data_IF_087379400075
#
_entry.id   IF_087379400075
#
_cell.length_a   1.000
_cell.length_b   1.000
_cell.length_c   1.000
_cell.angle_alpha   90.00
_cell.angle_beta   90.00
_cell.angle_gamma   90.00
#
_symmetry.space_group_name_H-M   'P 1'
#
loop_
_entity.id
_entity.type
_entity.pdbx_description
1 polymer ?
#
# COMPACT_ATOMS: atom_id res chain seq x y z
N UNK A 1 -86.47 -5.35 0.97
CA UNK A 1 -86.52 -5.53 -0.22
C UNK A 1 -86.47 -4.86 -1.14
N UNK A 2 -85.12 -4.32 -2.12
CA UNK A 2 -85.59 -2.89 -2.55
C UNK A 2 -85.89 -3.49 -3.91
N UNK A 3 -87.04 -2.64 -4.80
CA UNK A 3 -87.30 -2.86 -6.15
C UNK A 3 -86.28 -2.55 -6.92
N UNK A 4 -85.05 -1.43 -6.86
CA UNK A 4 -83.94 -0.50 -7.07
C UNK A 4 -82.92 -1.86 -6.78
N UNK A 5 -82.74 -2.48 -6.27
CA UNK A 5 -81.36 -3.86 -6.00
C UNK A 5 -81.97 -4.96 -7.25
N UNK A 6 -83.31 -5.10 -6.71
CA UNK A 6 -83.68 -6.30 -8.15
C UNK A 6 -83.68 -5.85 -9.85
N UNK A 7 -83.46 -4.49 -9.87
CA UNK A 7 -83.12 -3.85 -11.12
C UNK A 7 -81.80 -3.83 -11.30
N UNK A 8 -81.06 -3.56 -10.45
CA UNK A 8 -79.83 -3.51 -10.73
C UNK A 8 -78.69 -5.09 -11.07
N UNK A 9 -79.32 -5.88 -10.30
CA UNK A 9 -78.90 -7.36 -10.67
C UNK A 9 -79.38 -8.17 -11.71
N UNK A 10 -80.45 -7.51 -12.30
CA UNK A 10 -80.55 -7.90 -13.48
C UNK A 10 -80.44 -7.22 -14.89
N UNK A 11 -79.99 -5.78 -14.59
CA UNK A 11 -79.18 -5.24 -15.80
C UNK A 11 -77.98 -5.71 -15.64
N UNK A 12 -77.12 -6.04 -14.59
CA UNK A 12 -75.90 -6.38 -14.51
C UNK A 12 -75.71 -7.52 -15.03
N UNK A 13 -77.02 -8.82 -15.12
CA UNK A 13 -76.97 -10.30 -15.55
C UNK A 13 -77.64 -9.79 -17.05
N UNK A 14 -77.87 -8.81 -17.24
CA UNK A 14 -77.95 -8.72 -18.92
C UNK A 14 -76.71 -8.09 -19.67
N UNK A 15 -76.07 -7.51 -19.12
CA UNK A 15 -74.47 -6.81 -19.56
C UNK A 15 -73.75 -8.04 -19.54
N UNK A 16 -73.78 -9.03 -18.95
CA UNK A 16 -72.31 -9.78 -18.48
C UNK A 16 -73.59 -11.16 -20.07
N UNK A 17 -74.22 -10.96 -19.97
CA UNK A 17 -75.16 -12.11 -21.40
C UNK A 17 -74.37 -11.60 -22.88
N UNK A 18 -74.68 -10.33 -22.97
CA UNK A 18 -74.59 -9.71 -23.90
C UNK A 18 -72.74 -9.15 -24.48
N UNK A 19 -71.81 -9.50 -23.40
CA UNK A 19 -70.74 -9.79 -23.22
C UNK A 19 -70.15 -10.59 -24.12
N UNK A 20 -70.88 -11.64 -22.94
CA UNK A 20 -70.85 -13.16 -23.39
C UNK A 20 -70.83 -13.52 -25.34
N UNK A 21 -72.35 -13.10 -26.01
CA UNK A 21 -72.40 -13.47 -26.74
C UNK A 21 -71.22 -12.91 -27.89
N UNK A 22 -70.85 -11.62 -27.51
CA UNK A 22 -69.89 -10.24 -28.38
C UNK A 22 -68.69 -11.54 -28.19
N UNK A 23 -68.12 -11.76 -27.22
CA UNK A 23 -66.97 -13.00 -27.34
C UNK A 23 -67.69 -13.99 -28.00
N UNK A 24 -68.11 -14.61 -27.99
CA UNK A 24 -68.87 -15.96 -28.59
C UNK A 24 -68.81 -15.70 -30.24
N UNK A 25 -69.35 -14.26 -30.64
CA UNK A 25 -69.00 -13.94 -32.28
C UNK A 25 -68.13 -13.91 -32.58
N UNK A 26 -67.03 -13.94 -31.59
CA UNK A 26 -64.87 -13.71 -32.03
C UNK A 26 -64.41 -14.80 -32.45
N UNK A 27 -64.76 -15.80 -31.63
CA UNK A 27 -64.15 -17.26 -31.99
C UNK A 27 -64.43 -18.07 -33.08
N UNK A 28 -65.90 -17.71 -33.67
CA UNK A 28 -66.53 -18.47 -34.60
C UNK A 28 -66.01 -17.40 -36.29
N UNK A 29 -65.82 -16.40 -36.13
CA UNK A 29 -65.97 -15.75 -36.90
C UNK A 29 -64.20 -16.48 -37.79
N UNK A 30 -64.12 -16.75 -38.92
CA UNK A 30 -63.19 -17.03 -39.98
C UNK A 30 -61.94 -15.82 -40.08
N UNK A 31 -61.14 -15.85 -39.70
CA UNK A 31 -60.15 -14.62 -39.83
C UNK A 31 -59.85 -14.51 -41.73
N UNK A 32 -59.88 -13.65 -42.24
CA UNK A 32 -59.97 -13.38 -43.67
C UNK A 32 -58.52 -12.79 -43.65
N UNK A 33 -57.59 -12.95 -44.47
CA UNK A 33 -56.14 -12.34 -44.82
C UNK A 33 -56.20 -11.03 -45.40
N UNK A 34 -56.03 -10.32 -44.76
CA UNK A 34 -55.86 -8.70 -44.56
C UNK A 34 -54.29 -8.88 -45.23
N UNK A 35 -53.91 -8.65 -46.11
CA UNK A 35 -52.37 -8.73 -46.73
C UNK A 35 -52.14 -7.03 -46.32
N UNK A 36 -51.19 -7.01 -45.80
CA UNK A 36 -49.95 -5.58 -45.60
C UNK A 36 -50.39 -4.68 -44.74
N UNK A 37 -49.56 -4.86 -43.97
CA UNK A 37 -49.02 -3.95 -42.80
C UNK A 37 -47.59 -3.89 -42.20
N UNK A 38 -46.61 -3.10 -42.66
CA UNK A 38 -45.29 -3.29 -42.53
C UNK A 38 -44.67 -3.10 -40.90
N UNK A 39 -43.58 -3.88 -40.63
CA UNK A 39 -43.04 -3.77 -39.34
C UNK A 39 -42.34 -2.26 -38.79
N UNK A 40 -43.26 -2.13 -37.67
CA UNK A 40 -42.46 -1.09 -36.73
C UNK A 40 -41.43 -2.30 -35.75
N UNK A 41 -40.52 -1.86 -36.05
CA UNK A 41 -38.96 -2.70 -35.42
C UNK A 41 -38.63 -1.53 -35.03
N UNK A 42 -38.65 -0.78 -34.04
CA UNK A 42 -37.72 -0.01 -33.16
C UNK A 42 -36.30 -0.66 -33.37
N UNK A 43 -35.85 0.94 -33.93
CA UNK A 43 -34.38 0.27 -33.81
C UNK A 43 -33.49 0.11 -32.60
N UNK A 44 -33.21 -1.28 -32.53
CA UNK A 44 -32.51 -1.41 -30.64
C UNK A 44 -31.43 -1.26 -30.67
N UNK A 45 -31.27 -0.40 -29.67
CA UNK A 45 -30.21 0.29 -29.25
C UNK A 45 -29.25 -0.16 -29.08
N UNK A 46 -27.66 0.16 -29.89
CA UNK A 46 -26.35 -0.24 -29.94
C UNK A 46 -25.95 -0.94 -28.24
N UNK A 47 -25.89 -2.39 -28.24
CA UNK A 47 -25.30 -3.20 -26.83
C UNK A 47 -24.08 -2.73 -26.71
N UNK A 48 -23.83 -1.65 -25.58
CA UNK A 48 -22.44 -1.05 -25.09
C UNK A 48 -22.37 -2.35 -24.04
N UNK A 49 -20.51 -2.17 -23.59
CA UNK A 49 -20.08 -3.09 -22.79
C UNK A 49 -19.55 -1.99 -21.46
N UNK A 50 -19.64 -1.80 -20.32
CA UNK A 50 -19.06 -0.94 -19.33
C UNK A 50 -18.81 -2.30 -18.27
N UNK A 51 -17.59 -1.44 -17.65
CA UNK A 51 -16.71 -1.38 -16.52
C UNK A 51 -16.96 -0.57 -15.75
N UNK A 52 -17.40 -0.99 -14.25
CA UNK A 52 -17.09 0.46 -13.00
C UNK A 52 -15.62 0.31 -12.50
N UNK A 53 -15.51 2.09 -12.89
CA UNK A 53 -14.00 2.23 -12.04
C UNK A 53 -13.95 2.13 -10.45
N UNK A 54 -13.04 1.60 -10.15
CA UNK A 54 -12.63 1.40 -8.80
C UNK A 54 -11.57 1.82 -8.42
N UNK A 55 -11.37 3.02 -7.51
CA UNK A 55 -10.50 3.12 -6.84
C UNK A 55 -9.27 2.37 -6.06
N UNK A 56 -7.80 2.39 -7.09
CA UNK A 56 -7.46 1.34 -6.02
C UNK A 56 -6.08 2.53 -5.37
N UNK A 57 -5.59 1.81 -4.49
CA UNK A 57 -4.01 2.63 -4.53
C UNK A 57 -2.84 2.05 -4.98
N UNK A 58 -2.23 2.97 -6.01
CA UNK A 58 -1.25 3.12 -6.94
C UNK A 58 0.00 3.94 -6.11
N UNK A 59 0.77 2.50 -5.64
CA UNK A 59 2.08 3.12 -5.49
C UNK A 59 3.05 2.84 -6.58
N UNK A 60 4.00 3.80 -6.50
CA UNK A 60 4.87 4.48 -7.47
C UNK A 60 6.38 3.53 -6.49
N UNK A 61 7.02 2.49 -7.18
CA UNK A 61 8.09 2.00 -6.64
C UNK A 61 9.42 2.47 -7.52
N UNK A 62 10.25 3.35 -6.97
CA UNK A 62 11.47 3.62 -7.40
C UNK A 62 12.88 2.69 -6.46
N UNK A 63 13.48 1.35 -7.40
CA UNK A 63 14.18 1.11 -6.95
C UNK A 63 15.72 1.30 -7.49
N UNK A 64 16.29 1.62 -6.57
CA UNK A 64 17.91 2.31 -6.46
C UNK A 64 19.01 1.40 -6.12
N UNK A 65 20.18 1.03 -7.08
CA UNK A 65 21.52 0.64 -6.50
C UNK A 65 22.44 1.53 -5.58
N UNK A 66 22.71 0.87 -4.87
CA UNK A 66 23.88 2.27 -4.21
C UNK A 66 24.64 0.70 -3.49
N UNK A 67 26.26 1.64 -3.13
CA UNK A 67 27.22 0.92 -2.17
C UNK A 67 26.81 1.65 -0.38
N UNK A 68 27.17 0.51 0.19
CA UNK A 68 27.64 0.70 1.85
C UNK A 68 29.40 0.89 2.16
N UNK A 69 29.57 2.17 3.06
CA UNK A 69 30.98 2.54 2.66
C UNK A 69 31.05 2.37 4.60
N UNK A 70 31.82 2.43 5.35
CA UNK A 70 32.32 2.91 6.44
C UNK A 70 31.95 4.13 6.85
N UNK A 71 30.94 4.72 7.54
CA UNK A 71 30.90 6.72 7.95
C UNK A 71 32.53 7.07 8.07
N UNK A 72 33.37 6.39 8.81
CA UNK A 72 34.40 7.18 9.33
C UNK A 72 35.73 5.59 9.06
N UNK A 73 36.86 5.96 8.69
CA UNK A 73 37.92 5.27 8.26
C UNK A 73 39.15 5.84 8.61
N UNK A 74 39.36 5.20 9.80
CA UNK A 74 40.49 5.68 10.62
C UNK A 74 41.45 5.07 10.56
N UNK A 75 43.07 5.28 10.31
CA UNK A 75 44.28 4.45 9.84
C UNK A 75 44.88 5.40 11.57
N UNK A 76 45.45 3.94 12.48
CA UNK A 76 45.88 4.30 13.72
C UNK A 76 47.76 4.19 13.66
N UNK A 77 48.11 5.12 13.84
CA UNK A 77 49.56 4.99 13.93
C UNK A 77 50.20 5.74 15.33
N UNK A 78 51.22 5.02 15.58
CA UNK A 78 51.72 5.34 16.68
C UNK A 78 52.38 6.98 16.67
N UNK A 79 52.73 7.98 17.50
CA UNK A 79 53.23 9.29 17.35
C UNK A 79 54.58 9.48 17.80
N UNK A 80 55.18 8.14 18.48
CA UNK A 80 56.86 7.79 19.40
C UNK A 80 57.16 6.69 18.01
N UNK A 81 58.44 6.85 18.21
CA UNK A 81 58.86 5.33 17.70
C UNK A 81 59.13 4.77 18.90
N UNK A 82 58.62 3.10 18.50
CA UNK A 82 58.96 2.37 20.11
C UNK A 82 58.82 1.14 19.76
N UNK A 83 59.65 0.22 20.71
CA UNK A 83 58.70 -1.63 20.32
C UNK A 83 57.59 -1.59 21.24
N UNK A 84 56.61 -2.37 20.36
CA UNK A 84 55.76 -3.00 20.91
C UNK A 84 56.24 -4.06 22.07
N UNK A 85 55.07 -3.96 23.17
CA UNK A 85 55.68 -4.71 24.33
C UNK A 85 54.21 -5.69 24.51
N UNK A 86 53.11 -4.97 24.03
CA UNK A 86 51.72 -5.34 24.33
C UNK A 86 51.04 -5.37 22.90
N UNK A 87 49.60 -5.97 22.18
CA UNK A 87 48.84 -5.74 21.91
C UNK A 87 47.56 -6.47 22.56
N UNK A 88 46.92 -5.76 22.97
CA UNK A 88 45.38 -6.54 23.95
C UNK A 88 44.66 -6.13 23.72
N UNK A 89 44.51 -7.16 21.95
CA UNK A 89 43.16 -6.80 21.52
C UNK A 89 43.59 -7.67 20.46
N UNK A 90 42.12 -8.36 19.95
CA UNK A 90 41.66 -9.58 19.23
C UNK A 90 41.18 -8.54 17.24
N UNK A 91 41.49 -9.52 16.33
CA UNK A 91 41.32 -8.90 14.55
C UNK A 91 39.45 -9.28 14.93
N UNK A 92 38.91 -8.02 14.43
CA UNK A 92 37.82 -7.60 14.53
C UNK A 92 37.17 -7.51 15.88
N UNK A 93 37.91 -7.52 16.58
CA UNK A 93 37.27 -6.87 18.13
C UNK A 93 36.39 -5.48 18.31
N UNK A 94 35.21 -5.52 18.30
CA UNK A 94 35.26 -3.86 18.52
C UNK A 94 35.72 -3.27 19.91
N UNK A 95 36.53 -2.19 19.21
CA UNK A 95 36.78 -1.22 20.45
C UNK A 95 36.26 0.22 20.74
N UNK A 96 36.66 0.26 22.08
CA UNK A 96 36.30 1.75 22.50
C UNK A 96 36.89 3.14 22.17
N UNK A 97 35.91 4.18 22.55
CA UNK A 97 36.91 5.49 22.46
C UNK A 97 37.84 5.50 23.93
N UNK A 98 39.26 5.73 24.14
CA UNK A 98 40.45 5.82 24.93
C UNK A 98 40.86 4.25 25.37
N UNK A 99 39.91 3.24 24.71
CA UNK A 99 40.81 1.94 24.92
C UNK A 99 41.96 1.19 24.35
N UNK A 100 42.98 0.85 25.28
CA UNK A 100 44.19 0.89 24.56
C UNK A 100 44.19 -0.13 23.83
N UNK A 101 44.43 0.09 22.46
CA UNK A 101 44.95 -0.98 20.98
C UNK A 101 46.27 -1.44 21.50
N UNK A 102 47.75 -0.64 21.77
CA UNK A 102 48.79 -1.21 21.54
C UNK A 102 49.80 -0.75 22.88
N UNK A 103 50.07 -1.23 23.29
CA UNK A 103 51.54 -0.13 24.55
C UNK A 103 53.15 -0.47 23.50
N UNK A 104 53.65 0.91 23.58
CA UNK A 104 55.07 0.42 23.07
C UNK A 104 55.74 0.48 24.61
N UNK A 105 56.72 0.28 24.69
CA UNK A 105 58.20 0.39 25.22
C UNK A 105 58.17 1.91 25.56
N UNK A 106 57.66 2.66 26.85
CA UNK A 106 58.08 3.75 27.27
C UNK A 106 59.02 3.71 28.34
N UNK A 107 60.24 3.19 28.87
CA UNK A 107 60.91 2.88 29.81
C UNK A 107 61.68 4.52 29.71
N UNK A 108 62.69 4.58 28.59
CA UNK A 108 63.59 5.75 28.54
C UNK A 108 62.46 7.13 28.82
N UNK A 109 61.72 6.98 28.65
CA UNK A 109 60.70 8.44 28.27
C UNK A 109 60.36 8.51 29.40
N UNK A 110 60.24 7.52 30.78
CA UNK A 110 59.57 7.81 31.55
C UNK A 110 60.79 8.08 32.93
N UNK A 111 62.33 7.45 32.16
CA UNK A 111 63.20 7.82 33.29
C UNK A 111 63.44 9.39 32.44
N UNK A 112 63.60 9.79 31.21
CA UNK A 112 63.46 11.32 31.04
C UNK A 112 62.81 12.25 32.02
N UNK A 113 60.98 12.39 31.91
CA UNK A 113 60.40 12.80 32.83
C UNK A 113 60.46 12.50 33.91
N UNK A 114 60.85 11.92 34.39
CA UNK A 114 61.13 11.75 35.74
C UNK A 114 62.56 12.44 36.18
N UNK A 115 63.84 12.61 35.50
CA UNK A 115 64.48 13.73 35.62
C UNK A 115 64.25 15.12 35.67
N UNK A 116 63.23 15.76 34.59
CA UNK A 116 62.95 16.88 34.06
C UNK A 116 62.15 17.05 35.69
N UNK A 117 61.05 16.47 35.60
CA UNK A 117 60.35 17.07 36.57
C UNK A 117 61.06 17.05 38.61
N UNK A 118 61.65 16.53 38.22
CA UNK A 118 62.79 16.84 39.42
C UNK A 118 63.82 17.86 39.50
N UNK A 119 63.98 18.64 38.37
CA UNK A 119 64.76 19.63 37.45
C UNK A 119 64.17 20.47 38.13
N UNK A 120 62.43 20.62 37.71
CA UNK A 120 62.03 21.67 37.77
C UNK A 120 61.31 21.66 38.99
N UNK A 121 60.79 20.68 40.39
CA UNK A 121 60.72 20.65 41.78
C UNK A 121 62.01 21.60 42.28
N UNK A 122 63.16 21.78 41.84
CA UNK A 122 64.67 22.31 42.44
C UNK A 122 64.41 24.01 42.26
N UNK A 123 64.54 24.18 40.91
CA UNK A 123 64.16 25.43 40.27
C UNK A 123 62.45 26.26 40.97
N UNK A 124 61.70 25.47 41.40
CA UNK A 124 60.73 26.19 41.99
C UNK A 124 60.50 26.08 43.53
N UNK A 125 61.67 25.73 44.43
CA UNK A 125 62.51 25.44 45.35
C UNK A 125 63.46 26.57 45.82
N UNK A 126 64.09 27.02 44.79
CA UNK A 126 64.60 28.37 45.00
C UNK A 126 63.89 29.34 44.91
#
# INVERSE_FOLDING_TARGET
MNKRVLFRTLVILGTIALIAGLAFSRINASPQPDAGGSGDEAPSAPRVTVEPVRATNLYDTLTLMGSVQAADEIIIQPEVSGRVVSLPIEDGQRVERGQVLLRLRDDALRAERLVAERQAALLEAE
#
